data_IF_342971639816
#
_entry.id   IF_342971639816
#
_cell.length_a   1.000
_cell.length_b   1.000
_cell.length_c   1.000
_cell.angle_alpha   90.00
_cell.angle_beta   90.00
_cell.angle_gamma   90.00
#
_symmetry.space_group_name_H-M   'P 1'
#
loop_
_entity.id
_entity.type
_entity.pdbx_description
1 polymer ?
#
# COMPACT_ATOMS: atom_id res chain seq x y z
N UNK A 1 -26.07 58.49 44.52
CA UNK A 1 -26.89 57.94 43.87
C UNK A 1 -26.06 57.11 42.34
N UNK A 2 -26.03 55.79 42.44
CA UNK A 2 -25.44 55.25 41.52
C UNK A 2 -26.12 55.49 40.24
N UNK A 3 -25.14 55.93 39.06
CA UNK A 3 -25.58 56.04 38.05
C UNK A 3 -25.99 55.10 37.12
N UNK A 4 -26.94 55.39 36.39
CA UNK A 4 -27.12 53.89 35.29
C UNK A 4 -25.73 54.26 34.60
N UNK A 5 -24.60 54.68 34.17
CA UNK A 5 -23.40 54.77 33.70
C UNK A 5 -22.21 53.90 34.65
N UNK A 6 -22.63 53.92 35.90
CA UNK A 6 -21.79 52.85 36.71
C UNK A 6 -22.07 51.25 36.48
N UNK A 7 -23.74 51.39 36.36
CA UNK A 7 -24.41 50.27 36.46
C UNK A 7 -23.67 49.71 34.91
N UNK A 8 -23.64 49.86 34.08
CA UNK A 8 -23.86 49.51 32.45
C UNK A 8 -21.93 48.62 32.55
N UNK A 9 -21.14 49.88 33.24
CA UNK A 9 -20.00 49.57 32.98
C UNK A 9 -19.22 48.47 34.31
N UNK A 10 -20.21 48.15 35.10
CA UNK A 10 -19.88 47.18 36.13
C UNK A 10 -20.55 45.93 35.28
N UNK A 11 -21.65 46.15 34.70
CA UNK A 11 -22.46 44.41 33.71
C UNK A 11 -20.96 44.63 32.89
N UNK A 12 -20.37 45.19 31.70
CA UNK A 12 -19.94 45.00 30.87
C UNK A 12 -18.66 44.36 31.50
N UNK A 13 -18.07 44.77 32.63
CA UNK A 13 -16.79 44.17 33.03
C UNK A 13 -16.90 42.78 34.02
N UNK A 14 -18.03 42.51 34.10
CA UNK A 14 -18.44 40.95 34.67
C UNK A 14 -18.80 39.94 33.43
N UNK A 15 -19.65 40.45 32.59
CA UNK A 15 -19.89 39.79 31.65
C UNK A 15 -18.35 39.42 30.71
N UNK A 16 -18.28 38.27 30.34
CA UNK A 16 -16.82 37.43 30.12
C UNK A 16 -17.10 37.77 28.18
N UNK A 17 -17.05 38.93 27.82
CA UNK A 17 -17.43 39.36 26.60
C UNK A 17 -15.95 38.89 25.97
N UNK A 18 -14.82 38.86 26.38
CA UNK A 18 -13.42 38.73 25.84
C UNK A 18 -13.64 37.05 25.49
N UNK A 19 -13.71 36.26 26.21
CA UNK A 19 -13.88 34.57 25.85
C UNK A 19 -15.29 34.48 24.97
N UNK A 20 -16.89 35.05 25.05
CA UNK A 20 -17.65 34.97 23.94
C UNK A 20 -17.17 35.81 22.83
N UNK A 21 -16.30 36.75 22.10
CA UNK A 21 -16.34 37.65 21.28
C UNK A 21 -15.23 36.06 20.32
N UNK A 22 -14.35 35.54 21.64
CA UNK A 22 -13.26 34.56 20.63
C UNK A 22 -13.54 33.57 20.25
N UNK A 23 -14.61 32.76 21.10
CA UNK A 23 -15.01 31.16 20.57
C UNK A 23 -15.08 31.14 19.28
N UNK A 24 -15.90 32.05 18.50
CA UNK A 24 -16.02 32.14 17.00
C UNK A 24 -14.79 31.98 15.96
N UNK A 25 -13.68 32.47 16.46
CA UNK A 25 -12.74 32.52 15.51
C UNK A 25 -11.69 32.19 16.08
N UNK A 26 -12.19 30.84 16.97
CA UNK A 26 -10.88 29.98 17.39
C UNK A 26 -11.53 28.57 16.14
N UNK A 27 -12.79 28.57 16.43
CA UNK A 27 -13.73 27.46 15.63
C UNK A 27 -13.16 28.07 14.39
N UNK A 28 -13.09 28.62 13.59
CA UNK A 28 -12.85 28.96 12.44
C UNK A 28 -10.99 28.86 12.13
N UNK A 29 -10.60 29.19 12.59
CA UNK A 29 -9.17 29.08 12.87
C UNK A 29 -8.91 27.35 12.91
N UNK A 30 -9.50 27.06 14.03
CA UNK A 30 -9.46 25.39 13.84
C UNK A 30 -9.39 25.01 12.58
N UNK A 31 -10.87 24.86 11.76
CA UNK A 31 -11.53 24.36 10.55
C UNK A 31 -10.51 24.56 9.72
N UNK A 32 -9.85 26.16 9.73
CA UNK A 32 -8.50 26.69 8.94
C UNK A 32 -7.62 25.49 8.40
N UNK A 33 -7.33 25.22 10.29
CA UNK A 33 -5.87 24.48 10.02
C UNK A 33 -6.07 22.82 9.95
N UNK A 34 -7.79 22.23 9.91
CA UNK A 34 -8.01 21.23 9.29
C UNK A 34 -7.72 20.94 7.98
N UNK A 35 -8.12 22.11 6.82
CA UNK A 35 -8.27 22.15 5.54
C UNK A 35 -6.52 22.23 5.36
N UNK A 36 -5.90 22.80 5.49
CA UNK A 36 -4.10 22.97 5.39
C UNK A 36 -3.56 21.75 5.95
N UNK A 37 -3.87 20.96 6.62
CA UNK A 37 -3.95 19.33 6.79
C UNK A 37 -4.01 18.54 5.92
N UNK A 38 -4.87 18.76 4.99
CA UNK A 38 -5.64 17.96 4.04
C UNK A 38 -6.95 17.20 4.76
N UNK A 39 -7.43 17.44 5.95
CA UNK A 39 -8.34 17.32 6.73
C UNK A 39 -9.93 17.93 6.25
N UNK A 40 -10.90 17.35 5.51
CA UNK A 40 -11.89 18.06 5.75
C UNK A 40 -13.28 17.49 6.88
N UNK A 41 -12.95 18.72 7.62
CA UNK A 41 -14.01 18.19 8.69
C UNK A 41 -15.63 18.57 8.48
N UNK A 42 -16.70 17.87 8.59
CA UNK A 42 -17.76 18.26 8.12
C UNK A 42 -18.96 19.17 9.37
N UNK A 43 -18.15 19.44 10.24
CA UNK A 43 -18.32 20.51 11.26
C UNK A 43 -17.02 20.48 12.60
N UNK A 44 -17.19 21.99 13.19
CA UNK A 44 -16.78 21.80 14.05
C UNK A 44 -16.05 21.16 15.34
N UNK A 45 -17.89 20.76 15.50
CA UNK A 45 -18.17 19.35 16.11
C UNK A 45 -17.20 18.36 16.31
N UNK A 46 -16.98 18.28 14.73
CA UNK A 46 -16.28 16.71 14.93
C UNK A 46 -14.37 16.74 15.38
N UNK A 47 -14.00 18.37 14.67
CA UNK A 47 -12.69 18.32 15.60
C UNK A 47 -12.62 18.66 16.73
N UNK A 48 -13.55 19.31 17.49
CA UNK A 48 -13.72 19.56 18.82
C UNK A 48 -13.51 17.83 19.73
N UNK A 49 -14.77 17.06 19.37
CA UNK A 49 -14.86 15.45 19.61
C UNK A 49 -13.67 14.59 19.14
N UNK A 50 -12.63 14.76 17.97
CA UNK A 50 -11.83 13.99 17.70
C UNK A 50 -10.32 14.71 19.14
N UNK A 51 -10.34 15.46 18.91
CA UNK A 51 -9.59 16.20 20.84
C UNK A 51 -9.91 15.10 22.10
N UNK A 52 -11.52 14.62 22.24
CA UNK A 52 -11.52 13.93 23.28
C UNK A 52 -11.41 12.28 23.31
N UNK A 53 -10.41 11.69 22.58
CA UNK A 53 -10.79 11.08 21.77
C UNK A 53 -9.46 10.31 23.13
N UNK A 54 -9.67 8.59 23.50
CA UNK A 54 -9.07 7.56 23.73
C UNK A 54 -8.13 6.69 23.53
N UNK A 55 -9.43 6.36 22.50
CA UNK A 55 -8.90 4.87 21.56
C UNK A 55 -9.17 5.90 20.40
N UNK A 56 -7.97 5.14 19.48
CA UNK A 56 -8.08 5.23 18.21
C UNK A 56 -7.63 4.14 17.30
N UNK A 57 -8.70 3.48 16.60
CA UNK A 57 -8.86 2.47 16.16
C UNK A 57 -8.71 2.39 14.16
N UNK A 58 -7.80 1.88 14.05
CA UNK A 58 -7.26 2.27 12.36
C UNK A 58 -7.08 0.98 11.32
N UNK A 59 -7.90 0.93 10.44
CA UNK A 59 -7.99 -0.10 9.37
C UNK A 59 -6.92 -0.04 8.98
N UNK A 60 -6.46 -1.29 8.74
CA UNK A 60 -4.87 -1.17 8.29
C UNK A 60 -4.30 -1.07 7.02
N UNK A 61 -5.45 -1.87 6.23
CA UNK A 61 -5.02 -1.85 4.46
C UNK A 61 -5.43 -0.11 4.07
N UNK A 62 -4.65 0.19 3.43
CA UNK A 62 -4.25 1.70 3.31
C UNK A 62 -4.60 2.80 4.03
N UNK A 63 -5.02 2.62 5.57
CA UNK A 63 -4.29 3.75 6.16
C UNK A 63 -3.19 3.53 6.98
N UNK A 64 -2.77 1.93 7.00
CA UNK A 64 -1.07 1.69 7.95
C UNK A 64 -0.34 1.57 7.27
N UNK A 65 -0.69 0.73 6.11
CA UNK A 65 -0.23 0.51 4.78
C UNK A 65 -0.74 1.14 3.94
N UNK A 66 0.37 1.36 2.92
CA UNK A 66 0.63 1.96 1.24
C UNK A 66 -1.10 1.19 0.83
N UNK A 67 -1.56 0.14 0.90
CA UNK A 67 -3.25 -0.14 0.58
C UNK A 67 -2.42 -1.08 -0.33
N UNK A 68 -1.30 -1.38 -1.29
CA UNK A 68 -0.90 -2.43 -1.69
C UNK A 68 -0.20 -3.05 -1.65
N UNK A 69 -0.32 -4.50 -1.83
CA UNK A 69 0.64 -5.23 -1.85
C UNK A 69 2.12 -4.85 -2.68
N UNK A 70 3.44 -4.70 -1.86
CA UNK A 70 4.34 -5.16 -2.80
C UNK A 70 5.42 -6.05 -3.09
N UNK A 71 5.85 -6.31 -4.05
CA UNK A 71 7.13 -7.81 -4.03
C UNK A 71 8.23 -7.02 -3.18
N UNK A 72 8.27 -8.38 -2.43
CA UNK A 72 9.04 -8.14 -0.97
C UNK A 72 10.20 -8.80 -1.21
N UNK A 73 10.59 -10.12 -2.03
CA UNK A 73 11.59 -11.29 -2.08
C UNK A 73 10.92 -11.92 -3.26
N UNK A 74 12.20 -12.74 -4.00
CA UNK A 74 12.13 -13.72 -5.16
C UNK A 74 12.69 -14.71 -4.77
N UNK A 75 11.45 -16.03 -4.82
CA UNK A 75 11.92 -17.32 -4.19
C UNK A 75 12.25 -18.56 -5.45
N UNK A 76 13.24 -18.56 -5.62
CA UNK A 76 12.98 -19.31 -7.36
C UNK A 76 13.42 -20.76 -6.96
N UNK A 77 12.59 -21.36 -7.93
CA UNK A 77 12.17 -22.89 -8.05
C UNK A 77 13.55 -23.83 -7.69
N UNK A 78 13.86 -24.78 -7.40
CA UNK A 78 14.82 -25.56 -7.47
C UNK A 78 15.59 -25.45 -8.51
N UNK A 79 16.80 -25.29 -8.65
CA UNK A 79 17.63 -25.19 -10.07
C UNK A 79 17.49 -23.87 -10.77
N UNK A 80 16.86 -23.16 -10.70
CA UNK A 80 16.67 -21.41 -10.89
C UNK A 80 17.56 -20.75 -10.44
N UNK A 81 18.26 -19.93 -10.79
CA UNK A 81 18.91 -18.71 -9.98
C UNK A 81 17.99 -17.51 -9.73
N UNK A 82 18.27 -17.09 -8.78
CA UNK A 82 17.43 -15.55 -8.37
C UNK A 82 17.42 -14.82 -9.62
N UNK A 83 18.67 -14.18 -10.02
CA UNK A 83 18.15 -13.19 -11.08
C UNK A 83 17.96 -13.32 -11.98
N UNK A 84 17.63 -15.03 -12.46
CA UNK A 84 17.29 -15.56 -13.83
C UNK A 84 15.75 -15.08 -13.15
N UNK A 85 14.94 -15.85 -12.25
CA UNK A 85 13.58 -15.49 -11.73
C UNK A 85 13.11 -14.21 -11.72
N UNK A 86 14.25 -13.22 -11.30
CA UNK A 86 14.03 -11.57 -11.16
C UNK A 86 14.11 -10.69 -12.68
N UNK A 87 14.61 -11.49 -13.59
CA UNK A 87 14.82 -11.29 -14.69
C UNK A 87 13.24 -11.48 -15.48
N UNK A 88 12.72 -12.72 -15.50
CA UNK A 88 11.47 -13.21 -15.98
C UNK A 88 10.70 -12.48 -15.65
N UNK A 89 10.62 -11.97 -13.96
CA UNK A 89 9.55 -11.27 -13.81
C UNK A 89 9.28 -9.83 -13.70
N UNK A 90 10.62 -9.45 -14.34
CA UNK A 90 10.66 -8.35 -14.31
C UNK A 90 10.11 -7.53 -15.59
N UNK A 91 10.52 -8.58 -16.76
CA UNK A 91 9.60 -8.55 -18.64
C UNK A 91 8.60 -8.91 -18.47
N UNK A 92 7.61 -9.80 -17.53
CA UNK A 92 6.48 -10.37 -17.47
C UNK A 92 5.72 -9.18 -16.62
N UNK A 93 6.00 -8.23 -15.96
CA UNK A 93 5.49 -6.87 -15.63
C UNK A 93 5.87 -5.91 -15.97
N UNK A 94 6.36 -5.72 -17.07
CA UNK A 94 6.61 -4.71 -17.47
C UNK A 94 5.13 -3.68 -18.34
N UNK A 95 4.63 -4.44 -19.23
CA UNK A 95 2.94 -4.28 -19.48
C UNK A 95 2.11 -4.41 -18.63
N UNK A 96 2.47 -5.12 -17.25
CA UNK A 96 1.24 -4.93 -15.94
C UNK A 96 1.46 -3.48 -15.49
N UNK A 97 0.50 -2.55 -15.52
CA UNK A 97 -0.26 -1.33 -15.14
C UNK A 97 -0.40 -1.11 -13.48
N UNK A 98 -0.59 -2.70 -13.14
CA UNK A 98 -0.85 -2.89 -11.50
C UNK A 98 -0.21 -2.20 -10.42
N UNK A 99 -0.45 -1.74 -9.46
CA UNK A 99 0.36 -1.88 -8.07
C UNK A 99 1.80 -2.76 -7.86
N UNK A 100 1.27 -3.44 -7.91
CA UNK A 100 1.58 -5.31 -8.08
C UNK A 100 3.00 -4.96 -8.91
N UNK A 101 2.50 -5.32 -9.87
CA UNK A 101 3.31 -5.20 -11.39
C UNK A 101 4.27 -4.21 -11.72
N UNK A 102 4.35 -2.84 -11.04
CA UNK A 102 4.87 -1.67 -10.70
C UNK A 102 6.03 -1.95 -9.69
N UNK A 103 5.76 -2.82 -8.48
CA UNK A 103 6.31 -3.23 -7.40
C UNK A 103 7.61 -4.21 -7.74
N UNK A 104 7.27 -4.93 -8.75
CA UNK A 104 7.77 -6.30 -9.13
C UNK A 104 9.62 -5.50 -9.68
N UNK A 105 8.88 -4.69 -11.16
CA UNK A 105 9.69 -4.11 -11.74
C UNK A 105 10.94 -3.47 -11.02
N UNK A 106 10.25 -2.44 -9.57
CA UNK A 106 11.24 -1.97 -8.97
C UNK A 106 12.27 -2.57 -8.12
N UNK A 107 11.53 -3.94 -7.59
CA UNK A 107 12.21 -4.63 -6.55
C UNK A 107 13.52 -5.09 -6.88
N UNK A 108 13.24 -5.98 -9.09
CA UNK A 108 13.86 -6.50 -10.13
C UNK A 108 15.59 -5.22 -10.20
N UNK A 109 15.12 -3.95 -10.39
CA UNK A 109 15.87 -2.71 -10.53
C UNK A 109 16.55 -2.45 -8.87
N UNK A 110 16.19 -3.08 -7.81
CA UNK A 110 16.85 -2.59 -7.24
C UNK A 110 18.06 -3.40 -6.54
N UNK A 111 17.34 -4.42 -6.62
CA UNK A 111 18.15 -5.96 -6.35
C UNK A 111 19.33 -6.01 -6.92
N UNK A 112 19.23 -5.98 -8.50
CA UNK A 112 19.71 -6.84 -9.14
C UNK A 112 20.52 -5.56 -10.21
N UNK A 113 20.19 -4.54 -10.19
CA UNK A 113 20.34 -3.31 -11.29
C UNK A 113 19.94 -3.56 -12.83
N UNK A 114 19.24 -4.51 -12.46
CA UNK A 114 18.41 -4.55 -14.29
C UNK A 114 18.18 -3.47 -15.02
N UNK A 115 18.50 -2.66 -15.42
CA UNK A 115 18.43 -1.34 -15.99
C UNK A 115 17.37 -1.51 -17.74
N UNK A 116 17.05 -0.67 -18.26
CA UNK A 116 16.22 -0.26 -18.82
C UNK A 116 16.60 -1.47 -20.20
N UNK A 117 16.02 -2.55 -20.46
CA UNK A 117 16.27 -3.07 -22.08
C UNK A 117 15.88 -2.03 -22.88
N UNK A 118 16.48 -2.42 -24.14
CA UNK A 118 16.04 -1.96 -25.45
C UNK A 118 14.97 -2.16 -25.88
N UNK A 119 13.75 -2.26 -25.44
CA UNK A 119 12.45 -2.70 -25.82
C UNK A 119 12.37 -3.32 -27.32
N UNK A 120 13.00 -2.39 -27.85
CA UNK A 120 12.38 -2.51 -29.27
C UNK A 120 13.38 -3.21 -29.87
N UNK A 121 14.47 -3.45 -29.73
CA UNK A 121 15.59 -4.99 -30.16
C UNK A 121 15.09 -6.18 -29.80
N UNK A 122 14.15 -6.29 -28.86
CA UNK A 122 13.62 -7.78 -28.54
C UNK A 122 12.04 -8.10 -29.40
N UNK A 123 11.80 -7.55 -30.38
CA UNK A 123 10.74 -7.79 -31.06
C UNK A 123 9.76 -8.63 -29.75
N UNK A 124 9.30 -7.71 -29.16
CA UNK A 124 8.50 -8.66 -28.09
C UNK A 124 6.78 -7.96 -27.76
N UNK A 125 5.76 -8.86 -27.96
CA UNK A 125 4.67 -8.60 -27.75
C UNK A 125 4.13 -9.12 -25.95
N UNK A 126 4.13 -7.95 -25.67
CA UNK A 126 3.41 -7.93 -23.97
C UNK A 126 1.87 -8.10 -24.10
N UNK A 127 2.08 -9.03 -22.89
CA UNK A 127 0.33 -9.21 -22.54
C UNK A 127 -0.07 -8.91 -21.26
N UNK A 128 -0.68 -7.78 -21.60
CA UNK A 128 -0.80 -6.84 -20.57
C UNK A 128 -1.67 -7.44 -19.29
N UNK A 129 -1.93 -7.59 -17.84
CA UNK A 129 -2.44 -7.82 -16.66
C UNK A 129 -3.87 -7.62 -17.06
N UNK A 130 -4.69 -8.96 -16.80
CA UNK A 130 -6.51 -8.73 -17.05
C UNK A 130 -6.91 -9.59 -16.16
N UNK A 131 -7.65 -9.52 -15.35
CA UNK A 131 -8.52 -9.51 -14.01
C UNK A 131 -9.19 -11.01 -14.63
N UNK A 132 -9.63 -11.36 -15.85
CA UNK A 132 -10.27 -12.53 -16.11
C UNK A 132 -9.19 -13.72 -15.69
N UNK A 133 -7.95 -13.28 -16.70
CA UNK A 133 -6.75 -14.62 -16.65
C UNK A 133 -5.83 -14.54 -15.45
N UNK A 134 -6.26 -13.38 -14.54
CA UNK A 134 -5.22 -13.15 -13.80
C UNK A 134 -3.83 -13.45 -13.41
N UNK A 135 -3.08 -12.60 -15.02
CA UNK A 135 -1.55 -13.13 -15.26
C UNK A 135 -1.95 -11.64 -15.86
N UNK A 136 -0.19 -11.88 -16.11
CA UNK A 136 0.42 -10.99 -17.39
C UNK A 136 1.68 -11.69 -17.69
N UNK A 137 2.22 -10.31 -18.92
CA UNK A 137 3.46 -11.66 -19.24
C UNK A 137 4.35 -11.27 -20.87
N UNK A 138 5.15 -11.64 -21.04
CA UNK A 138 5.68 -11.02 -22.72
C UNK A 138 6.13 -12.19 -23.59
N UNK A 139 5.88 -12.26 -24.80
CA UNK A 139 6.10 -13.20 -25.42
C UNK A 139 8.01 -12.69 -26.53
N UNK A 140 8.72 -13.16 -26.18
CA UNK A 140 10.18 -12.75 -26.94
C UNK A 140 10.90 -13.97 -27.54
N UNK A 141 10.74 -13.95 -29.25
CA UNK A 141 10.81 -14.68 -29.83
C UNK A 141 9.91 -16.20 -29.47
N UNK A 142 10.73 -17.59 -29.17
CA UNK A 142 10.28 -18.67 -28.46
C UNK A 142 10.12 -18.65 -26.98
N UNK A 143 10.23 -17.63 -26.28
CA UNK A 143 9.71 -17.59 -24.74
C UNK A 143 8.80 -17.05 -24.77
N UNK A 144 7.66 -17.70 -24.06
CA UNK A 144 6.69 -17.35 -23.43
C UNK A 144 6.86 -17.05 -22.09
N UNK A 145 7.26 -15.97 -21.66
CA UNK A 145 6.90 -15.83 -19.66
C UNK A 145 5.38 -15.24 -19.16
N UNK A 146 4.89 -15.52 -18.30
CA UNK A 146 4.00 -15.09 -17.38
C UNK A 146 4.16 -15.69 -16.02
N UNK A 147 3.36 -14.21 -15.39
CA UNK A 147 3.23 -13.74 -13.79
C UNK A 147 2.15 -13.95 -13.70
N UNK A 148 1.66 -14.60 -12.59
CA UNK A 148 0.27 -14.25 -12.23
C UNK A 148 -0.11 -15.10 -11.15
N UNK A 149 -1.49 -15.67 -10.46
CA UNK A 149 -1.78 -15.98 -9.31
C UNK A 149 -1.21 -17.54 -9.64
N UNK A 150 -1.65 -18.17 -8.60
CA UNK A 150 -0.72 -19.60 -8.40
C UNK A 150 -1.67 -20.53 -9.20
N UNK A 151 -2.96 -20.27 -9.19
CA UNK A 151 -4.34 -21.77 -10.08
C UNK A 151 -4.05 -20.91 -11.22
N UNK A 152 -3.91 -19.98 -11.65
CA UNK A 152 -3.71 -19.29 -13.45
C UNK A 152 -2.40 -19.70 -13.90
N UNK A 153 -1.38 -19.58 -13.45
CA UNK A 153 0.11 -20.09 -13.87
C UNK A 153 -0.11 -21.32 -13.83
N UNK A 154 -0.67 -22.45 -13.31
CA UNK A 154 -0.57 -23.78 -12.50
C UNK A 154 -1.15 -24.33 -14.13
N UNK A 155 -2.54 -23.79 -14.31
CA UNK A 155 -3.39 -24.11 -15.62
C UNK A 155 -2.44 -24.19 -16.60
N UNK A 156 -1.96 -22.68 -16.80
CA UNK A 156 -0.98 -22.12 -18.10
C UNK A 156 0.06 -23.39 -17.78
N UNK A 157 0.83 -23.67 -17.18
CA UNK A 157 1.89 -24.55 -17.19
C UNK A 157 1.57 -26.16 -17.40
N UNK A 158 0.44 -26.53 -16.97
CA UNK A 158 0.26 -27.74 -17.61
C UNK A 158 -0.63 -27.64 -18.94
N UNK A 159 -1.17 -26.75 -19.22
CA UNK A 159 -1.52 -26.63 -20.60
C UNK A 159 -0.58 -26.48 -21.88
N UNK A 160 0.91 -26.19 -21.42
CA UNK A 160 1.64 -26.44 -21.92
C UNK A 160 2.34 -27.41 -21.68
N UNK A 161 1.60 -28.69 -20.97
CA UNK A 161 2.36 -30.45 -21.05
C UNK A 161 3.85 -29.74 -19.66
N UNK A 162 3.74 -28.99 -19.22
CA UNK A 162 4.67 -28.69 -17.80
C UNK A 162 4.01 -29.05 -16.69
N UNK A 163 4.73 -29.72 -15.81
CA UNK A 163 4.95 -29.97 -14.60
C UNK A 163 5.17 -28.77 -13.05
N UNK A 164 4.21 -28.47 -12.10
CA UNK A 164 4.72 -27.74 -11.56
C UNK A 164 5.30 -28.32 -10.05
N UNK A 165 6.29 -27.84 -9.56
CA UNK A 165 7.14 -28.81 -8.73
C UNK A 165 6.34 -28.50 -7.29
N UNK A 166 7.00 -29.58 -6.62
CA UNK A 166 6.13 -29.27 -5.01
C UNK A 166 6.60 -28.90 -4.09
N UNK A 167 8.04 -28.37 -4.78
CA UNK A 167 8.95 -27.46 -3.85
C UNK A 167 8.43 -26.30 -4.32
N UNK A 168 7.33 -25.72 -5.54
CA UNK A 168 7.23 -24.43 -5.48
C UNK A 168 5.72 -24.22 -4.84
N UNK A 169 5.17 -25.39 -4.52
CA UNK A 169 3.92 -25.37 -3.62
C UNK A 169 4.18 -25.36 -2.11
N UNK A 170 5.37 -25.77 -1.64
CA UNK A 170 5.93 -25.51 -0.45
C UNK A 170 6.28 -23.94 -0.46
N UNK A 171 6.92 -23.27 -0.73
CA UNK A 171 7.17 -21.97 -1.33
C UNK A 171 5.83 -20.87 -1.12
N UNK A 172 4.81 -21.42 -2.50
CA UNK A 172 3.67 -20.36 -1.91
C UNK A 172 2.75 -20.77 -0.96
N UNK A 173 2.72 -21.78 0.05
CA UNK A 173 2.58 -22.24 1.05
C UNK A 173 2.87 -21.43 2.39
N UNK A 174 3.99 -21.22 2.39
CA UNK A 174 4.98 -20.57 3.38
C UNK A 174 4.76 -18.98 3.45
N UNK A 175 4.43 -18.46 2.07
CA UNK A 175 3.84 -17.21 1.59
C UNK A 175 2.94 -16.64 2.32
N UNK A 176 2.27 -17.93 1.76
CA UNK A 176 0.26 -17.25 2.19
C UNK A 176 0.35 -17.63 3.96
N UNK A 177 1.04 -18.38 4.49
CA UNK A 177 1.57 -19.13 5.89
C UNK A 177 1.78 -17.26 6.91
N UNK A 178 2.98 -16.61 6.14
CA UNK A 178 3.15 -15.45 6.45
C UNK A 178 2.16 -14.60 6.08
N UNK A 179 0.79 -14.02 5.60
CA UNK A 179 0.49 -13.12 5.02
C UNK A 179 0.52 -12.66 3.76
N UNK A 180 1.48 -13.03 3.49
CA UNK A 180 1.84 -12.44 2.13
C UNK A 180 0.86 -12.92 0.88
N UNK A 181 1.22 -12.30 -0.12
CA UNK A 181 0.29 -13.11 -1.82
C UNK A 181 1.58 -13.37 -2.94
N UNK A 182 1.65 -14.66 -2.59
CA UNK A 182 2.49 -15.53 -3.71
C UNK A 182 2.14 -15.00 -5.01
N UNK A 183 2.98 -14.69 -5.89
CA UNK A 183 2.68 -14.67 -7.54
C UNK A 183 3.71 -15.53 -8.27
N UNK A 184 3.05 -16.33 -8.76
CA UNK A 184 4.49 -17.47 -9.55
C UNK A 184 5.00 -17.15 -11.30
N UNK A 185 5.75 -17.18 -11.68
CA UNK A 185 6.30 -16.82 -12.56
C UNK A 185 6.43 -18.05 -13.27
N UNK A 186 6.42 -17.92 -14.43
CA UNK A 186 6.69 -19.44 -15.35
C UNK A 186 7.44 -18.85 -16.88
N UNK A 187 8.07 -19.76 -17.66
CA UNK A 187 8.84 -19.42 -18.81
C UNK A 187 8.23 -21.07 -19.29
N UNK A 188 7.16 -20.57 -20.80
CA UNK A 188 6.68 -22.20 -21.32
C UNK A 188 6.21 -22.82 -20.53
N UNK A 189 6.75 -23.99 -20.07
CA UNK A 189 6.44 -25.27 -19.09
C UNK A 189 7.09 -25.19 -18.47
N UNK A 190 8.07 -24.27 -17.92
CA UNK A 190 8.88 -23.96 -17.00
C UNK A 190 8.62 -23.49 -15.82
N UNK A 191 8.22 -23.70 -15.00
CA UNK A 191 8.38 -23.03 -13.63
C UNK A 191 9.40 -22.14 -12.68
N UNK A 192 9.50 -21.06 -12.44
CA UNK A 192 11.10 -20.48 -12.51
C UNK A 192 11.34 -20.26 -10.96
N UNK A 193 10.12 -19.69 -10.20
CA UNK A 193 9.53 -19.75 -8.79
C UNK A 193 8.67 -18.52 -8.52
N UNK A 194 8.49 -17.77 -7.33
CA UNK A 194 7.29 -17.15 -6.58
C UNK A 194 7.82 -16.02 -6.17
N UNK A 195 7.21 -14.97 -6.40
CA UNK A 195 7.52 -13.55 -5.85
C UNK A 195 6.44 -13.15 -4.77
N UNK A 196 7.27 -12.89 -3.62
CA UNK A 196 6.30 -13.22 -2.52
C UNK A 196 5.75 -11.56 -2.43
N UNK A 197 4.38 -11.51 -2.23
CA UNK A 197 4.27 -9.60 -2.11
C UNK A 197 3.74 -9.53 -0.71
N UNK A 198 4.41 -8.63 0.01
CA UNK A 198 3.58 -8.05 1.16
C UNK A 198 2.97 -6.68 1.10
N UNK A 199 2.02 -6.54 2.23
CA UNK A 199 1.42 -4.81 2.53
C UNK A 199 2.46 -4.27 3.01
N UNK A 200 3.03 -3.51 2.74
CA UNK A 200 3.69 -2.11 3.30
C UNK A 200 3.39 -1.37 4.11
N UNK A 201 4.08 -1.22 4.85
CA UNK A 201 3.68 -0.64 6.06
C UNK A 201 4.38 1.26 5.56
N UNK A 202 3.08 2.66 5.75
CA UNK A 202 3.80 3.64 5.74
C UNK A 202 5.14 3.88 6.21
N UNK A 203 6.56 4.85 5.71
CA UNK A 203 6.81 4.84 6.75
C UNK A 203 6.86 6.35 7.23
N UNK A 204 7.35 6.49 8.49
CA UNK A 204 6.68 7.48 9.80
C UNK A 204 5.49 6.88 10.42
N UNK A 205 4.57 6.06 10.14
CA UNK A 205 3.71 5.73 11.19
C UNK A 205 4.30 4.60 12.41
N UNK A 206 5.02 4.37 12.52
CA UNK A 206 5.45 4.07 13.84
C UNK A 206 6.31 4.97 14.94
N UNK A 207 6.58 6.20 14.61
CA UNK A 207 7.06 7.09 15.51
C UNK A 207 5.87 7.71 15.42
N UNK A 208 5.05 8.13 14.80
CA UNK A 208 3.28 8.95 14.58
C UNK A 208 2.80 7.60 15.54
N UNK A 209 3.07 6.76 15.92
CA UNK A 209 1.85 5.93 16.95
C UNK A 209 2.50 6.45 18.38
N UNK A 210 3.80 6.51 17.81
CA UNK A 210 4.65 6.68 19.49
C UNK A 210 4.15 7.98 20.33
N UNK A 211 3.94 8.66 19.71
CA UNK A 211 3.88 10.63 19.72
C UNK A 211 2.32 10.34 20.14
N UNK A 212 1.29 9.96 19.52
CA UNK A 212 0.23 9.12 20.31
C UNK A 212 0.04 8.42 21.35
N UNK A 213 1.00 7.30 21.54
CA UNK A 213 1.12 7.01 23.25
C UNK A 213 1.49 7.89 23.87
N UNK A 214 2.53 8.94 23.72
CA UNK A 214 2.60 9.58 24.75
C UNK A 214 1.56 10.60 25.28
N UNK A 215 0.83 11.09 23.87
CA UNK A 215 -0.19 11.55 24.27
C UNK A 215 -1.63 11.25 25.21
N UNK A 216 -1.29 9.51 25.59
CA UNK A 216 -2.23 8.90 26.35
C UNK A 216 -3.30 7.97 25.50
N UNK A 217 -3.42 8.78 24.29
CA UNK A 217 -4.09 7.71 23.62
C UNK A 217 -3.74 6.05 22.69
N UNK A 218 -4.49 5.62 23.11
CA UNK A 218 -4.72 4.03 22.83
C UNK A 218 -4.53 3.81 21.27
N UNK A 219 -3.88 2.85 20.93
CA UNK A 219 -4.19 2.86 19.50
C UNK A 219 -4.48 1.36 19.21
N UNK A 220 -5.89 0.67 18.51
CA UNK A 220 -5.98 -0.34 18.42
C UNK A 220 -6.20 -1.07 16.68
N UNK A 221 -5.35 -1.62 15.72
CA UNK A 221 -5.32 -1.83 15.08
C UNK A 221 -6.87 -3.15 14.24
N UNK A 222 -7.36 -2.61 13.53
CA UNK A 222 -8.30 -3.84 12.85
C UNK A 222 -7.99 -4.11 11.26
N UNK A 223 -7.86 -5.62 11.25
CA UNK A 223 -7.72 -5.89 9.92
C UNK A 223 -8.85 -7.10 9.47
#
# INVERSE_FOLDING_TARGET
VVTITVLVALLVCLIPTTIGGLLSAIGVAGMSRMLGANVIATSGRAVEAAGDVDVLLLDKTGTITLGNRQASEFLPAPGVREQELADAAQLASLADETPEGRSIVVLAKQRFNLRERDLQALNATFVPFSAQTRMSGVNVQERMIRKGAVDAIRRHVESNQGHFPRAVDDLVESVARTGGTPLVVAEGARVLGVVALKDIVKGGIKERFNELRKMGIKTVMIT
#
